data_IF_669892719801
#
_entry.id   IF_669892719801
#
_cell.length_a   1.000
_cell.length_b   1.000
_cell.length_c   1.000
_cell.angle_alpha   90.00
_cell.angle_beta   90.00
_cell.angle_gamma   90.00
#
_symmetry.space_group_name_H-M   'P 1'
#
loop_
_entity.id
_entity.type
_entity.pdbx_description
1 polymer ?
#
# COMPACT_ATOMS: atom_id res chain seq x y z
N UNK A 1 3.37 -11.04 -19.54
CA UNK A 1 3.78 -9.79 -19.59
C UNK A 1 4.22 -9.06 -17.64
N UNK A 2 5.13 -8.33 -17.91
CA UNK A 2 6.31 -7.60 -16.75
C UNK A 2 5.63 -6.35 -16.59
N UNK A 3 5.60 -6.23 -14.98
CA UNK A 3 5.22 -4.90 -14.15
C UNK A 3 6.59 -4.22 -14.50
N UNK A 4 6.66 -2.93 -13.90
CA UNK A 4 5.44 -1.53 -14.91
C UNK A 4 5.03 -1.95 -16.21
N UNK A 5 3.91 -1.26 -16.42
CA UNK A 5 3.01 -1.25 -17.68
C UNK A 5 1.78 -0.29 -18.31
N UNK A 6 2.38 0.15 -18.92
CA UNK A 6 1.60 1.27 -19.65
C UNK A 6 1.19 0.92 -21.17
N UNK A 7 0.00 0.28 -21.47
CA UNK A 7 -0.94 0.09 -22.68
C UNK A 7 -1.26 1.19 -23.39
N UNK A 8 -0.85 2.52 -23.15
CA UNK A 8 -1.04 3.74 -23.86
C UNK A 8 -0.14 4.08 -24.77
N UNK A 9 1.09 3.52 -24.33
CA UNK A 9 2.23 3.76 -25.05
C UNK A 9 2.54 3.36 -26.57
N UNK A 10 1.62 2.03 -26.52
CA UNK A 10 1.90 1.95 -27.76
C UNK A 10 0.42 1.98 -28.79
N UNK A 11 -0.11 2.97 -28.32
CA UNK A 11 -1.15 4.12 -29.32
C UNK A 11 -1.16 5.20 -29.02
N UNK A 12 -0.11 5.67 -29.24
CA UNK A 12 0.69 7.63 -29.38
C UNK A 12 -0.55 8.24 -30.04
N UNK A 13 -1.01 7.39 -30.88
CA UNK A 13 -2.15 8.11 -31.74
C UNK A 13 -3.58 8.09 -31.78
N UNK A 14 -3.84 7.64 -30.56
CA UNK A 14 -5.26 7.71 -30.20
C UNK A 14 -5.41 7.65 -28.60
N UNK A 15 -4.74 8.95 -28.08
CA UNK A 15 -4.63 8.78 -26.59
C UNK A 15 -5.60 9.26 -26.26
N UNK A 16 -6.64 9.43 -26.65
CA UNK A 16 -8.28 10.22 -26.18
C UNK A 16 -9.23 8.95 -25.67
N UNK A 17 -8.68 7.71 -26.24
CA UNK A 17 -9.75 6.44 -26.44
C UNK A 17 -9.76 5.78 -25.44
N UNK A 18 -11.09 5.51 -24.76
CA UNK A 18 -11.40 4.88 -23.40
C UNK A 18 -10.96 3.41 -23.83
N UNK A 19 -10.38 2.99 -22.85
CA UNK A 19 -9.82 1.67 -22.66
C UNK A 19 -10.35 0.99 -21.52
N UNK A 20 -10.16 -0.47 -21.45
CA UNK A 20 -10.02 -1.30 -20.29
C UNK A 20 -8.73 -2.27 -20.09
N UNK A 21 -8.24 -2.41 -19.49
CA UNK A 21 -7.12 -3.50 -19.42
C UNK A 21 -7.21 -4.38 -18.43
N UNK A 22 -7.06 -5.64 -17.96
CA UNK A 22 -6.99 -6.46 -17.06
C UNK A 22 -6.20 -7.64 -17.27
N UNK A 23 -5.73 -7.62 -15.89
CA UNK A 23 -3.78 -8.43 -15.24
C UNK A 23 -4.34 -9.04 -14.51
N UNK A 24 -4.14 -10.31 -15.14
CA UNK A 24 -4.18 -11.89 -14.43
C UNK A 24 -3.04 -12.31 -13.54
N UNK A 25 -2.48 -12.55 -12.30
CA UNK A 25 -1.65 -13.14 -11.61
C UNK A 25 -1.79 -14.54 -10.62
N UNK A 26 -1.48 -15.64 -11.17
CA UNK A 26 -1.49 -16.24 -10.36
C UNK A 26 -0.32 -16.74 -9.33
N UNK A 27 -0.25 -17.21 -7.96
CA UNK A 27 0.49 -16.93 -6.86
C UNK A 27 0.43 -17.77 -5.52
N UNK A 28 1.68 -18.52 -5.14
CA UNK A 28 1.43 -19.25 -3.87
C UNK A 28 1.07 -18.60 -2.72
N UNK A 29 0.14 -18.85 -1.62
CA UNK A 29 -0.14 -17.87 -0.89
C UNK A 29 -0.72 -18.75 0.37
N UNK A 30 -0.33 -19.10 1.75
CA UNK A 30 -0.73 -19.18 2.42
C UNK A 30 -0.73 -18.91 3.65
N UNK A 31 -1.78 -17.71 4.13
CA UNK A 31 -1.68 -17.14 5.46
C UNK A 31 -1.13 -17.95 6.86
N UNK A 32 -0.45 -18.04 7.48
CA UNK A 32 -0.39 -18.18 8.86
C UNK A 32 -1.53 -17.97 9.38
N UNK A 33 -1.84 -18.61 10.91
CA UNK A 33 -3.06 -18.10 11.91
C UNK A 33 -2.57 -16.50 12.32
N UNK A 34 -3.17 -16.07 12.47
CA UNK A 34 -3.11 -13.99 12.97
C UNK A 34 -2.61 -13.29 11.87
N UNK A 35 -1.70 -14.11 10.70
CA UNK A 35 -0.90 -13.09 9.54
C UNK A 35 -2.06 -12.95 8.84
N UNK A 36 -1.74 -11.25 8.77
CA UNK A 36 -2.39 -10.34 7.60
C UNK A 36 -2.18 -10.84 6.28
N UNK A 37 -2.27 -10.47 5.09
CA UNK A 37 -1.67 -10.45 3.72
C UNK A 37 -2.73 -9.43 2.82
N UNK A 38 -1.90 -8.69 2.58
CA UNK A 38 -2.67 -7.24 1.51
C UNK A 38 -1.64 -6.99 0.07
N UNK A 39 -2.60 -6.73 -0.79
CA UNK A 39 -1.90 -6.13 -2.23
C UNK A 39 -1.51 -4.65 -1.81
N UNK A 40 -0.53 -4.46 -2.09
CA UNK A 40 -0.02 -2.96 -2.21
C UNK A 40 0.25 -2.87 -4.08
N UNK A 41 -0.17 -1.72 -4.11
CA UNK A 41 -0.38 -1.08 -5.80
C UNK A 41 0.54 0.23 -5.47
N UNK A 42 1.45 0.45 -6.02
CA UNK A 42 2.44 2.08 -6.11
C UNK A 42 1.93 2.65 -7.29
N UNK A 43 0.86 2.40 -8.37
CA UNK A 43 0.18 3.25 -9.04
C UNK A 43 -0.68 2.34 -10.41
N UNK A 44 -1.71 2.48 -10.47
CA UNK A 44 -3.02 1.93 -11.86
C UNK A 44 -3.67 3.42 -11.76
N UNK A 45 -3.09 2.99 -13.43
CA UNK A 45 -4.42 4.59 -13.88
C UNK A 45 -5.29 3.75 -14.87
N UNK A 46 -6.67 4.02 -14.84
CA UNK A 46 -7.17 4.69 -13.27
C UNK A 46 -8.64 3.64 -13.44
N UNK A 47 -9.17 3.99 -12.27
CA UNK A 47 -10.74 3.18 -11.51
C UNK A 47 -10.36 1.76 -11.69
N UNK A 48 -9.66 1.44 -10.92
CA UNK A 48 -8.91 0.15 -10.78
C UNK A 48 -10.06 -0.75 -9.75
N UNK A 49 -10.32 -2.05 -10.03
CA UNK A 49 -11.25 -2.82 -9.72
C UNK A 49 -10.54 -4.43 -9.14
N UNK A 50 -10.25 -4.34 -8.39
CA UNK A 50 -8.98 -5.74 -8.09
C UNK A 50 -10.33 -6.70 -7.18
N UNK A 51 -10.07 -8.22 -7.88
CA UNK A 51 -10.30 -9.54 -7.08
C UNK A 51 -9.89 -10.22 -6.41
N UNK A 52 -9.42 -11.00 -5.89
CA UNK A 52 -8.93 -12.47 -5.43
C UNK A 52 -9.66 -13.63 -5.69
N UNK A 53 -9.16 -14.73 -6.20
CA UNK A 53 -9.86 -15.91 -6.38
C UNK A 53 -11.73 -15.51 -6.84
N UNK A 54 -11.87 -14.85 -7.83
CA UNK A 54 -13.04 -14.18 -8.10
C UNK A 54 -13.97 -13.30 -7.29
N UNK A 55 -13.76 -13.03 -5.97
CA UNK A 55 -14.51 -12.34 -5.22
C UNK A 55 -14.01 -10.52 -5.36
N UNK A 56 -14.37 -9.50 -5.13
CA UNK A 56 -14.25 -8.28 -5.25
C UNK A 56 -13.25 -8.04 -3.73
N UNK A 57 -11.85 -8.15 -4.36
CA UNK A 57 -11.19 -7.27 -2.89
C UNK A 57 -11.09 -5.84 -2.75
N UNK A 58 -11.56 -4.92 -3.66
CA UNK A 58 -11.37 -3.61 -3.56
C UNK A 58 -11.61 -2.83 -4.70
N UNK A 59 -11.46 -1.45 -4.73
CA UNK A 59 -11.71 -0.14 -5.77
C UNK A 59 -10.79 0.64 -5.89
N UNK A 60 -10.13 1.18 -6.40
CA UNK A 60 -9.25 2.69 -6.16
C UNK A 60 -9.65 3.34 -7.50
N UNK A 61 -9.84 4.70 -7.21
CA UNK A 61 -10.05 5.72 -8.43
C UNK A 61 -8.96 6.69 -8.94
N UNK A 62 -8.36 6.66 -7.37
CA UNK A 62 -6.98 7.79 -7.67
C UNK A 62 -5.73 7.13 -8.72
N UNK A 63 -5.50 7.36 -9.82
CA UNK A 63 -4.78 7.15 -10.38
C UNK A 63 -3.22 7.12 -10.20
N UNK A 64 -2.77 8.36 -9.80
CA UNK A 64 -1.51 8.48 -8.92
C UNK A 64 -0.81 8.35 -7.13
N UNK A 65 -2.01 7.84 -6.47
CA UNK A 65 -1.75 7.79 -5.60
C UNK A 65 -1.11 6.00 -5.15
N UNK A 66 -0.76 5.72 -4.29
CA UNK A 66 -0.75 4.24 -4.17
C UNK A 66 -1.86 3.84 -3.06
N UNK A 67 -1.95 2.63 -3.33
CA UNK A 67 -3.18 1.87 -2.35
C UNK A 67 -2.97 0.64 -2.05
N UNK A 68 -3.19 0.09 -0.73
CA UNK A 68 -3.48 -1.23 -0.48
C UNK A 68 -4.65 -1.83 0.10
N UNK A 69 -4.75 -3.16 -0.13
CA UNK A 69 -5.92 -3.47 -0.18
C UNK A 69 -5.63 -5.32 0.87
N UNK A 70 -6.41 -4.94 2.21
CA UNK A 70 -6.79 -6.49 2.83
C UNK A 70 -7.05 -7.63 2.09
N UNK A 71 -6.46 -8.89 1.58
CA UNK A 71 -7.06 -10.04 0.71
C UNK A 71 -6.70 -11.05 1.70
N UNK A 72 -6.43 -11.00 2.92
CA UNK A 72 -6.43 -12.18 4.08
C UNK A 72 -7.72 -13.16 3.58
N UNK A 73 -8.50 -12.66 4.12
CA UNK A 73 -10.05 -13.96 4.03
C UNK A 73 -10.31 -14.13 2.85
N UNK A 74 -9.44 -13.74 1.56
CA UNK A 74 -10.07 -14.04 0.21
C UNK A 74 -8.84 -15.15 -0.10
N UNK A 75 -8.01 -15.49 0.75
CA UNK A 75 -7.37 -16.53 -0.11
C UNK A 75 -7.19 -17.80 0.67
N UNK A 76 -7.26 -19.04 -0.23
CA UNK A 76 -6.80 -20.24 0.52
C UNK A 76 -5.80 -20.78 0.40
N UNK A 77 -5.20 -21.85 1.34
CA UNK A 77 -3.88 -22.66 0.82
C UNK A 77 -3.64 -23.03 -0.31
N UNK A 78 -2.34 -22.79 -0.87
CA UNK A 78 -2.12 -22.77 -2.33
C UNK A 78 -2.23 -21.96 -3.35
N UNK A 79 -2.78 -22.16 -4.50
CA UNK A 79 -2.66 -21.26 -5.59
C UNK A 79 -3.80 -20.55 -5.80
N UNK A 80 -3.77 -19.17 -5.70
CA UNK A 80 -4.15 -18.04 -5.32
C UNK A 80 -4.38 -17.10 -7.30
N UNK A 81 -5.59 -16.44 -7.38
CA UNK A 81 -5.67 -15.32 -8.82
C UNK A 81 -5.65 -14.49 -8.15
N UNK A 82 -5.27 -13.60 -8.74
CA UNK A 82 -5.55 -12.00 -8.46
C UNK A 82 -6.02 -11.53 -10.22
N UNK A 83 -7.05 -10.51 -10.20
CA UNK A 83 -7.49 -10.32 -11.58
C UNK A 83 -7.49 -8.82 -11.35
N UNK A 84 -6.70 -7.86 -11.72
CA UNK A 84 -7.23 -6.15 -11.81
C UNK A 84 -7.94 -6.14 -13.13
N UNK A 85 -8.60 -4.92 -12.84
CA UNK A 85 -9.55 -4.94 -13.76
C UNK A 85 -8.95 -3.04 -13.99
N UNK A 86 -8.72 -2.32 -14.70
CA UNK A 86 -8.31 -1.10 -15.13
C UNK A 86 -8.99 -0.22 -16.28
N UNK A 87 -10.21 0.95 -15.32
CA UNK A 87 -10.24 1.31 -16.87
C UNK A 87 -10.01 2.91 -17.18
N UNK A 88 -9.88 2.67 -18.32
CA UNK A 88 -9.10 4.49 -18.55
C UNK A 88 -10.60 4.95 -19.05
N UNK A 89 -10.67 6.12 -18.99
CA UNK A 89 -11.94 7.24 -19.08
C UNK A 89 -11.52 8.37 -19.71
N UNK A 90 -11.98 8.93 -20.89
CA UNK A 90 -11.78 10.16 -20.93
C UNK A 90 -12.92 11.14 -20.55
N UNK A 91 -13.05 12.36 -20.79
CA UNK A 91 -11.63 13.20 -20.38
C UNK A 91 -11.42 13.26 -18.97
N UNK A 92 -10.11 12.82 -18.74
CA UNK A 92 -9.29 12.64 -18.03
C UNK A 92 -8.17 13.75 -17.24
N UNK A 93 -7.30 14.22 -18.01
CA UNK A 93 -6.61 15.08 -18.14
C UNK A 93 -5.69 15.98 -19.03
N UNK A 94 -5.45 16.89 -19.25
CA UNK A 94 -4.91 17.50 -20.11
C UNK A 94 -3.03 17.15 -20.50
N UNK A 95 -2.36 15.79 -20.12
CA UNK A 95 -1.83 15.86 -20.70
C UNK A 95 -1.26 14.05 -20.53
N UNK A 96 -0.40 13.55 -21.05
CA UNK A 96 -0.34 12.43 -21.02
C UNK A 96 -0.24 11.16 -19.55
N UNK A 97 -1.44 10.35 -19.81
CA UNK A 97 -1.79 10.21 -18.33
C UNK A 97 -1.08 8.69 -17.58
N UNK A 98 -0.84 8.06 -19.50
CA UNK A 98 -0.86 6.61 -19.14
C UNK A 98 -1.97 5.77 -19.08
N UNK A 99 -2.06 4.66 -18.87
CA UNK A 99 -2.57 3.40 -18.66
C UNK A 99 -2.23 2.30 -18.17
N UNK A 100 -3.01 2.03 -17.25
CA UNK A 100 -2.41 0.39 -16.68
C UNK A 100 -1.86 0.23 -15.39
N UNK A 101 -1.35 -0.51 -14.70
CA UNK A 101 -0.72 -0.70 -13.80
C UNK A 101 1.12 -0.44 -13.86
N UNK A 102 1.20 0.99 -14.01
CA UNK A 102 2.68 1.78 -14.05
C UNK A 102 3.54 1.77 -13.22
N UNK A 103 3.20 1.70 -12.08
CA UNK A 103 4.17 0.92 -10.87
C UNK A 103 4.27 0.07 -10.03
N UNK A 104 5.11 -0.44 -9.17
CA UNK A 104 4.86 -1.91 -8.54
C UNK A 104 4.15 -2.48 -8.05
N UNK A 105 3.61 -3.62 -7.66
CA UNK A 105 2.64 -4.21 -7.23
C UNK A 105 3.14 -4.91 -6.27
N UNK A 106 3.40 -4.93 -4.98
CA UNK A 106 3.72 -5.96 -3.75
C UNK A 106 2.82 -6.35 -3.09
N UNK A 107 3.33 -8.06 -2.88
CA UNK A 107 2.28 -8.99 -1.59
C UNK A 107 3.14 -8.65 -0.23
N UNK A 108 2.14 -7.63 0.50
CA UNK A 108 2.73 -7.92 2.06
C UNK A 108 2.31 -8.56 2.88
N UNK A 109 3.04 -9.38 3.86
CA UNK A 109 3.08 -10.35 4.88
C UNK A 109 3.21 -9.05 6.38
N UNK A 110 2.10 -9.12 7.28
CA UNK A 110 2.30 -8.69 8.25
C UNK A 110 1.67 -9.17 9.26
N UNK A 111 2.56 -9.49 10.48
CA UNK A 111 2.07 -10.20 11.63
C UNK A 111 0.98 -9.85 12.51
N UNK A 112 0.16 -10.78 13.29
CA UNK A 112 -0.70 -10.26 14.22
C UNK A 112 -0.86 -8.95 14.45
N UNK A 113 0.32 -8.63 15.19
CA UNK A 113 0.31 -7.09 15.63
C UNK A 113 1.80 -6.53 14.44
N UNK A 114 1.32 -5.33 13.80
CA UNK A 114 1.90 -5.11 12.95
C UNK A 114 1.76 -3.18 12.75
N UNK A 115 2.50 -2.50 12.24
CA UNK A 115 2.89 -1.17 11.91
C UNK A 115 1.58 -1.13 10.87
N UNK A 116 0.39 -0.09 10.99
CA UNK A 116 0.02 0.06 9.90
C UNK A 116 0.26 0.91 8.49
N UNK A 117 0.02 0.30 7.28
CA UNK A 117 0.66 1.04 6.09
C UNK A 117 0.65 2.12 6.03
N UNK A 118 1.26 3.47 5.72
CA UNK A 118 0.93 4.48 5.91
C UNK A 118 0.49 5.06 7.41
N UNK A 119 0.52 4.31 8.53
CA UNK A 119 -0.24 4.77 9.71
C UNK A 119 1.38 5.41 10.69
N UNK A 120 2.88 5.61 10.06
CA UNK A 120 3.47 6.51 10.85
C UNK A 120 3.08 8.30 10.20
N UNK A 121 3.33 9.42 11.24
CA UNK A 121 3.26 10.27 11.40
C UNK A 121 4.54 11.02 11.95
N UNK A 122 4.86 11.97 10.87
CA UNK A 122 6.14 12.73 11.98
C UNK A 122 6.12 13.89 11.74
N UNK A 123 6.01 14.60 12.78
CA UNK A 123 6.11 16.17 12.67
C UNK A 123 7.02 16.81 13.54
N UNK A 124 8.20 17.68 13.20
CA UNK A 124 8.98 18.66 13.29
C UNK A 124 8.45 19.79 13.75
N UNK A 125 8.17 20.85 14.59
CA UNK A 125 8.25 22.40 14.69
C UNK A 125 9.24 22.75 15.58
N UNK A 126 9.77 23.92 15.46
CA UNK A 126 10.64 25.00 16.00
C UNK A 126 9.86 25.39 17.34
N UNK A 127 10.72 25.32 18.76
CA UNK A 127 9.91 25.72 19.60
C UNK A 127 10.80 27.10 20.10
N UNK A 128 10.75 27.42 21.10
CA UNK A 128 10.98 28.78 21.97
C UNK A 128 12.89 28.51 22.24
N UNK A 129 13.88 29.10 22.17
CA UNK A 129 15.02 28.99 22.22
C UNK A 129 15.82 28.23 20.87
N UNK A 130 15.09 28.02 19.50
CA UNK A 130 15.71 27.08 19.02
C UNK A 130 16.14 25.59 19.67
N UNK A 131 15.18 25.33 20.04
CA UNK A 131 14.64 23.52 20.27
C UNK A 131 13.97 23.22 19.42
N UNK A 132 14.52 21.79 19.10
CA UNK A 132 13.16 21.41 17.88
C UNK A 132 12.09 20.12 18.85
N UNK A 133 10.97 20.41 18.54
CA UNK A 133 10.48 19.73 19.34
C UNK A 133 9.30 18.37 18.07
N UNK A 134 9.85 17.20 18.11
CA UNK A 134 9.22 15.81 17.24
C UNK A 134 8.01 15.48 17.79
N UNK A 135 7.06 15.32 17.19
CA UNK A 135 5.86 14.40 16.99
C UNK A 135 5.89 13.13 16.73
N UNK A 136 5.78 11.85 17.35
CA UNK A 136 5.21 10.56 16.34
C UNK A 136 4.42 10.41 16.73
N UNK A 137 3.38 10.27 15.83
CA UNK A 137 1.91 9.18 15.48
C UNK A 137 2.45 7.64 15.45
N UNK A 138 1.96 6.59 15.55
CA UNK A 138 1.52 5.34 14.87
C UNK A 138 0.72 4.76 15.07
N UNK A 139 0.21 4.15 13.82
CA UNK A 139 -1.10 3.58 13.79
C UNK A 139 -0.68 2.08 13.56
N UNK A 140 -1.21 1.05 15.17
CA UNK A 140 -0.92 -0.04 14.97
C UNK A 140 -1.87 -0.98 14.76
N UNK A 141 -2.14 -2.11 13.71
CA UNK A 141 -2.96 -3.36 13.47
C UNK A 141 -3.19 -4.27 14.59
N UNK A 142 -4.09 -5.05 14.73
CA UNK A 142 -3.94 -5.95 15.62
C UNK A 142 -4.96 -6.87 15.07
N UNK A 143 -4.91 -7.97 14.45
CA UNK A 143 -5.67 -9.24 14.12
C UNK A 143 -6.66 -9.40 15.49
N UNK A 144 -7.79 -10.03 15.02
CA UNK A 144 -9.00 -10.26 15.85
C UNK A 144 -8.22 -11.49 17.12
N UNK A 145 -8.62 -10.92 18.07
CA UNK A 145 -8.05 -11.96 19.17
C UNK A 145 -6.28 -11.66 19.70
N UNK A 146 -5.75 -11.19 18.84
CA UNK A 146 -4.60 -10.22 19.23
C UNK A 146 -4.72 -9.72 20.37
N UNK A 147 -3.80 -9.66 21.63
CA UNK A 147 -3.12 -8.62 22.68
C UNK A 147 -2.35 -7.49 22.04
N UNK A 148 -2.22 -6.54 22.75
CA UNK A 148 -1.40 -5.52 21.95
C UNK A 148 -0.24 -5.50 23.10
N UNK A 149 0.97 -6.25 22.91
CA UNK A 149 1.74 -6.78 23.59
C UNK A 149 3.39 -5.61 23.13
N UNK A 150 4.03 -5.72 23.74
CA UNK A 150 6.00 -5.26 23.55
C UNK A 150 5.73 -3.75 23.45
N UNK A 151 6.75 -3.63 23.34
CA UNK A 151 7.47 -2.24 23.10
C UNK A 151 7.11 -1.62 21.78
N UNK A 152 6.84 0.02 21.70
CA UNK A 152 7.31 0.44 20.24
C UNK A 152 9.07 1.24 20.35
N UNK A 153 9.69 1.05 19.77
CA UNK A 153 10.66 2.14 20.39
C UNK A 153 11.32 3.08 18.85
N UNK A 154 11.41 4.05 18.90
CA UNK A 154 11.82 5.51 18.44
C UNK A 154 13.19 5.51 18.63
N UNK A 155 13.66 5.92 17.64
CA UNK A 155 15.28 6.56 17.81
C UNK A 155 15.24 7.15 16.68
N UNK A 156 15.83 8.24 17.13
CA UNK A 156 16.07 9.36 16.05
C UNK A 156 18.02 9.55 15.85
N UNK A 157 17.95 10.27 14.39
CA UNK A 157 19.22 9.75 14.35
C UNK A 157 19.66 11.27 13.57
N UNK A 158 20.79 11.82 13.56
CA UNK A 158 20.96 12.73 12.81
C UNK A 158 21.65 12.15 11.28
N UNK A 159 21.94 13.36 10.67
CA UNK A 159 22.02 13.13 8.97
C UNK A 159 23.38 12.19 8.67
N UNK A 160 24.37 12.53 9.78
CA UNK A 160 25.43 11.58 9.54
C UNK A 160 25.25 10.15 10.14
N UNK A 161 24.16 9.90 10.93
CA UNK A 161 23.75 8.67 11.20
C UNK A 161 24.02 8.18 12.65
N UNK A 162 24.55 9.25 13.39
CA UNK A 162 24.53 9.28 15.01
C UNK A 162 23.11 9.19 15.24
N UNK A 163 23.07 8.50 16.74
CA UNK A 163 22.07 8.01 17.37
C UNK A 163 21.96 9.48 18.28
N UNK A 164 21.13 9.99 18.07
CA UNK A 164 20.33 11.40 18.89
C UNK A 164 19.65 10.50 20.28
N UNK A 165 18.61 10.08 20.01
CA UNK A 165 17.76 9.77 21.01
C UNK A 165 16.93 8.41 20.61
N UNK A 166 16.33 7.98 21.62
CA UNK A 166 15.72 6.62 22.01
C UNK A 166 14.78 6.93 22.79
N UNK A 167 13.38 6.94 22.77
CA UNK A 167 12.49 6.68 23.36
C UNK A 167 11.00 5.16 23.05
N UNK A 168 10.78 4.36 24.26
CA UNK A 168 9.94 3.36 24.45
C UNK A 168 8.90 3.76 25.06
N UNK A 169 7.80 3.13 24.18
CA UNK A 169 6.64 3.25 24.74
C UNK A 169 5.93 1.46 24.94
N UNK A 170 5.54 1.46 26.03
CA UNK A 170 4.71 0.24 26.23
C UNK A 170 3.47 -0.21 25.21
N UNK A 171 3.37 -1.14 25.07
CA UNK A 171 1.97 -1.44 24.40
C UNK A 171 0.53 -0.89 24.63
N UNK A 172 0.48 -0.86 26.09
CA UNK A 172 -0.72 -0.55 26.46
C UNK A 172 -0.89 1.46 26.01
N UNK A 173 0.22 2.21 26.04
CA UNK A 173 0.14 3.16 25.60
C UNK A 173 -0.17 3.40 23.71
N UNK A 174 -1.18 2.49 23.30
CA UNK A 174 -1.50 2.13 21.87
C UNK A 174 -3.24 2.39 21.66
#
# INVERSE_FOLDING_TARGET
>A
MDLPHDWQIRHAGDLYRDSTGYYVKTFACAPAPGERVALWFGGVYMDTAVFVNGEPAGQWKNGYTSFWLDITEKLHSGQNEVLVRCDLRHPNSRWYSGAGIYRDVELWRMPAQHLMPDGLYVAAREGEGGAWQVQVSAEVGLCAGAAAEGEMELRLYDPEGALLETRRLPAACW
#
